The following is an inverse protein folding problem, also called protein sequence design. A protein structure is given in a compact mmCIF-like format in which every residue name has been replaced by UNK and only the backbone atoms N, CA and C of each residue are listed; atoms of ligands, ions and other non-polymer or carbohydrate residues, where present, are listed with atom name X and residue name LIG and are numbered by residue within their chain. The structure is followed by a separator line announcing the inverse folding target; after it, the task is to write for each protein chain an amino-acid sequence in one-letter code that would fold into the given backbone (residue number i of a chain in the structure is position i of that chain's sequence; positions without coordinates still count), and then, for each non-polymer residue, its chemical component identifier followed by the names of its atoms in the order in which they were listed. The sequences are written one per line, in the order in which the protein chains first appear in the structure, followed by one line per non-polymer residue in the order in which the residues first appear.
data_IF_817499040686
#
_entry.id   IF_817499040686
#
_cell.length_a   1.000
_cell.length_b   1.000
_cell.length_c   1.000
_cell.angle_alpha   90.00
_cell.angle_beta   90.00
_cell.angle_gamma   90.00
#
_symmetry.space_group_name_H-M   'P 1'
#
loop_
_entity.id
_entity.type
_entity.pdbx_description
1 polymer ?
#
# COMPACT_ATOMS: atom_id res chain seq x y z
N UNK A 1 -0.64 14.82 -35.05
CA UNK A 1 -1.23 13.86 -35.67
C UNK A 1 -0.92 13.41 -36.72
N UNK A 2 -1.20 14.64 -37.42
CA UNK A 2 -1.48 14.35 -38.97
C UNK A 2 -0.07 14.82 -39.94
N UNK A 3 0.78 15.08 -39.27
CA UNK A 3 2.61 15.16 -39.51
C UNK A 3 3.40 13.48 -40.54
N UNK A 4 2.78 12.38 -39.79
CA UNK A 4 2.92 11.10 -40.46
C UNK A 4 2.34 11.07 -41.87
N UNK A 5 1.19 10.96 -41.66
CA UNK A 5 0.49 11.06 -43.43
C UNK A 5 0.79 12.46 -44.23
N UNK A 6 0.71 12.77 -43.59
CA UNK A 6 1.33 13.81 -44.58
C UNK A 6 2.82 13.91 -45.25
N UNK A 7 3.67 12.97 -44.71
CA UNK A 7 5.02 12.66 -45.56
C UNK A 7 4.82 10.94 -46.34
N UNK A 8 3.63 10.50 -46.51
CA UNK A 8 3.16 9.67 -47.32
C UNK A 8 3.58 8.07 -46.40
N UNK A 9 3.44 8.23 -45.39
CA UNK A 9 3.36 7.18 -44.00
C UNK A 9 2.34 6.54 -44.20
N UNK A 10 1.96 5.49 -44.25
CA UNK A 10 0.61 4.38 -43.60
C UNK A 10 -0.06 4.86 -42.10
N UNK A 11 -1.10 5.63 -41.69
CA UNK A 11 -1.29 5.38 -40.30
C UNK A 11 -2.42 5.19 -39.73
N UNK A 12 -2.77 3.99 -39.47
CA UNK A 12 -3.70 3.81 -38.99
C UNK A 12 -3.88 4.09 -37.78
N UNK A 13 -5.48 4.77 -37.30
CA UNK A 13 -5.54 5.23 -36.14
C UNK A 13 -7.12 4.83 -34.96
N UNK A 14 -6.88 3.50 -34.69
CA UNK A 14 -7.65 2.97 -34.42
C UNK A 14 -8.44 3.72 -32.74
N UNK A 15 -9.66 4.06 -32.22
CA UNK A 15 -9.87 4.23 -31.13
C UNK A 15 -9.98 3.17 -30.08
N UNK A 16 -10.01 3.49 -28.80
CA UNK A 16 -9.68 2.13 -27.76
C UNK A 16 -10.28 2.86 -26.57
N UNK A 17 -11.44 2.04 -25.95
CA UNK A 17 -12.29 1.93 -24.64
C UNK A 17 -11.70 1.39 -23.50
N UNK A 18 -11.05 1.77 -22.73
CA UNK A 18 -11.18 0.79 -21.35
C UNK A 18 -12.57 1.13 -20.32
N UNK A 19 -12.94 -0.23 -20.38
CA UNK A 19 -14.51 -0.42 -20.10
C UNK A 19 -14.75 -1.44 -18.18
N UNK A 20 -13.49 -1.47 -18.12
CA UNK A 20 -13.20 -2.72 -16.60
C UNK A 20 -12.82 -1.88 -15.68
N UNK A 21 -12.87 -2.51 -14.29
CA UNK A 21 -12.21 -2.24 -13.07
C UNK A 21 -12.76 -1.09 -12.44
N UNK A 22 -12.04 -0.84 -11.27
CA UNK A 22 -12.61 0.02 -10.37
C UNK A 22 -12.59 1.72 -10.34
N UNK A 23 -12.61 2.52 -11.03
CA UNK A 23 -13.18 3.26 -12.02
C UNK A 23 -14.67 3.51 -11.99
N UNK A 24 -14.89 2.18 -12.83
CA UNK A 24 -16.57 2.58 -12.91
C UNK A 24 -17.23 1.86 -12.16
N UNK A 25 -16.79 0.69 -11.48
CA UNK A 25 -17.49 0.15 -10.09
C UNK A 25 -17.97 1.02 -9.03
N UNK A 26 -16.64 2.10 -8.55
CA UNK A 26 -16.77 3.09 -7.52
C UNK A 26 -17.84 3.92 -7.79
N UNK A 27 -18.46 4.73 -9.48
CA UNK A 27 -19.14 5.56 -9.86
C UNK A 27 -20.31 4.44 -9.78
N UNK A 28 -20.18 3.80 -10.13
CA UNK A 28 -22.01 3.15 -10.11
C UNK A 28 -21.98 2.47 -8.91
N UNK A 29 -21.43 2.39 -7.67
CA UNK A 29 -21.27 2.31 -6.58
C UNK A 29 -22.45 3.44 -5.59
N UNK A 30 -21.44 4.56 -6.00
CA UNK A 30 -22.55 6.17 -5.69
C UNK A 30 -23.26 6.39 -6.06
N UNK A 31 -23.66 6.32 -7.14
CA UNK A 31 -24.80 6.03 -7.75
C UNK A 31 -26.10 5.52 -7.14
N UNK A 32 -25.56 4.13 -6.22
CA UNK A 32 -26.66 3.51 -6.14
C UNK A 32 -26.75 3.48 -4.68
N UNK A 33 -25.87 4.15 -3.93
CA UNK A 33 -25.30 4.86 -2.78
C UNK A 33 -24.80 3.48 -2.23
N UNK A 34 -23.89 2.51 -2.67
CA UNK A 34 -23.19 1.28 -1.90
C UNK A 34 -22.49 1.71 -1.04
N UNK A 35 -21.73 0.78 -0.06
CA UNK A 35 -20.72 0.95 0.20
C UNK A 35 -19.94 0.23 0.97
N UNK A 36 -20.63 -1.30 0.75
CA UNK A 36 -19.97 -2.61 1.22
C UNK A 36 -19.98 -3.22 -0.31
N UNK A 37 -18.99 -4.43 -0.21
CA UNK A 37 -18.97 -5.70 -1.04
C UNK A 37 -20.47 -6.48 -0.68
N UNK A 38 -20.93 -6.37 0.28
CA UNK A 38 -22.18 -7.12 0.23
C UNK A 38 -23.25 -6.81 -0.10
N UNK A 39 -23.28 -5.31 -0.25
CA UNK A 39 -24.15 -4.56 -0.60
C UNK A 39 -24.52 -4.88 -2.50
N UNK A 40 -23.78 -4.99 -2.91
CA UNK A 40 -23.05 -5.58 -4.26
C UNK A 40 -23.98 -6.68 -4.67
N UNK A 41 -23.26 -7.71 -3.61
CA UNK A 41 -24.16 -9.12 -3.79
C UNK A 41 -25.39 -9.25 -3.72
N UNK A 42 -25.80 -8.38 -2.55
CA UNK A 42 -27.54 -8.43 -2.14
C UNK A 42 -28.17 -8.02 -3.56
N UNK A 43 -27.49 -7.07 -4.28
CA UNK A 43 -28.12 -6.58 -5.34
C UNK A 43 -28.23 -7.18 -6.62
N UNK A 44 -27.15 -8.29 -6.47
CA UNK A 44 -27.29 -9.09 -7.67
C UNK A 44 -25.76 -8.74 -8.36
N UNK A 45 -24.79 -9.62 -8.86
CA UNK A 45 -23.46 -9.60 -9.76
C UNK A 45 -24.39 -9.41 -10.94
N UNK A 46 -25.15 -9.75 -11.39
CA UNK A 46 -25.93 -9.67 -12.87
C UNK A 46 -26.32 -8.33 -12.93
N UNK A 47 -26.94 -7.60 -12.55
CA UNK A 47 -27.98 -6.29 -12.32
C UNK A 47 -26.60 -5.23 -11.92
N UNK A 48 -25.94 -5.61 -11.23
CA UNK A 48 -24.28 -4.27 -11.11
C UNK A 48 -23.57 -4.81 -12.31
N UNK A 49 -23.20 -5.40 -12.80
CA UNK A 49 -22.59 -5.55 -14.17
C UNK A 49 -23.27 -5.01 -15.43
N UNK A 50 -24.65 -5.19 -15.25
CA UNK A 50 -25.37 -3.95 -16.47
C UNK A 50 -25.55 -3.14 -16.26
N UNK A 51 -25.66 -2.52 -15.02
CA UNK A 51 -25.32 -1.12 -14.44
C UNK A 51 -23.99 -0.14 -15.11
N UNK A 52 -22.82 -1.13 -14.38
CA UNK A 52 -22.05 -1.18 -15.18
C UNK A 52 -21.39 -0.64 -16.20
N UNK A 53 -22.32 -1.29 -17.35
CA UNK A 53 -22.23 -1.52 -18.91
C UNK A 53 -22.45 -0.35 -19.43
N UNK A 54 -23.85 0.02 -18.84
CA UNK A 54 -24.83 0.97 -19.01
C UNK A 54 -24.33 2.66 -18.86
N UNK A 55 -23.26 2.62 -17.96
CA UNK A 55 -23.10 3.53 -17.42
C UNK A 55 -21.84 3.97 -18.71
N UNK A 56 -20.73 2.96 -19.24
CA UNK A 56 -19.62 3.04 -20.17
C UNK A 56 -20.45 3.44 -21.45
N UNK A 57 -21.77 3.05 -21.53
CA UNK A 57 -22.03 3.79 -22.93
C UNK A 57 -22.85 4.79 -22.77
N UNK A 58 -23.63 5.40 -21.74
CA UNK A 58 -23.19 6.40 -21.38
C UNK A 58 -22.72 7.86 -22.31
N UNK A 59 -21.00 7.54 -21.42
CA UNK A 59 -20.05 8.38 -21.37
C UNK A 59 -19.05 8.03 -23.11
N UNK A 60 -19.56 7.09 -23.48
CA UNK A 60 -18.63 6.71 -25.01
C UNK A 60 -19.34 7.90 -25.92
N UNK A 61 -20.74 7.98 -25.79
CA UNK A 61 -20.91 9.18 -26.86
C UNK A 61 -20.52 10.44 -26.34
N UNK A 62 -20.59 10.72 -25.34
CA UNK A 62 -20.17 12.30 -24.79
C UNK A 62 -18.54 12.12 -25.38
N UNK A 63 -17.96 11.62 -25.31
CA UNK A 63 -16.45 11.54 -25.59
C UNK A 63 -16.08 11.44 -26.78
N UNK A 64 -17.08 10.49 -28.25
CA UNK A 64 -17.19 10.66 -29.68
C UNK A 64 -17.47 12.16 -30.02
N UNK A 65 -18.35 12.97 -29.36
CA UNK A 65 -18.82 14.41 -29.45
C UNK A 65 -17.37 15.09 -29.44
N UNK A 66 -16.88 14.77 -28.47
CA UNK A 66 -15.88 15.67 -28.05
C UNK A 66 -14.67 15.83 -28.72
N UNK A 67 -14.44 14.55 -28.83
CA UNK A 67 -12.86 13.74 -30.20
C UNK A 67 -13.62 14.34 -31.47
N UNK A 68 -14.65 14.28 -31.98
CA UNK A 68 -15.03 15.20 -33.47
C UNK A 68 -14.68 16.39 -33.29
N UNK A 69 -15.41 17.02 -32.41
CA UNK A 69 -14.92 18.33 -32.07
C UNK A 69 -13.52 19.04 -31.76
N UNK A 70 -12.68 18.76 -30.89
CA UNK A 70 -11.29 19.30 -31.35
C UNK A 70 -10.58 18.18 -32.77
N UNK A 71 -11.20 17.70 -33.71
CA UNK A 71 -10.53 17.61 -34.66
C UNK A 71 -9.49 16.38 -34.69
N UNK A 72 -9.71 15.50 -33.62
CA UNK A 72 -8.98 14.14 -33.17
C UNK A 72 -9.35 13.29 -34.56
N UNK A 73 -8.51 13.21 -35.45
CA UNK A 73 -8.94 12.07 -36.43
C UNK A 73 -8.31 10.70 -36.29
N UNK A 74 -9.53 9.76 -35.66
CA UNK A 74 -9.32 8.58 -35.00
C UNK A 74 -10.27 7.55 -35.67
N UNK A 75 -10.33 6.53 -35.89
CA UNK A 75 -11.60 5.51 -36.28
C UNK A 75 -12.55 4.81 -35.14
N UNK A 76 -13.34 5.76 -34.86
CA UNK A 76 -14.60 5.85 -34.36
C UNK A 76 -15.55 4.67 -34.10
N UNK A 77 -15.73 4.27 -35.51
CA UNK A 77 -16.69 3.45 -36.17
C UNK A 77 -16.14 1.85 -35.55
N UNK A 78 -15.43 1.82 -35.86
CA UNK A 78 -14.18 0.29 -35.49
C UNK A 78 -13.31 0.15 -34.24
N UNK A 79 -13.66 0.96 -33.01
CA UNK A 79 -12.78 1.10 -31.96
C UNK A 79 -12.53 -0.11 -30.98
N UNK A 80 -11.47 -0.29 -31.08
CA UNK A 80 -11.41 -1.62 -29.65
C UNK A 80 -12.15 -1.68 -28.47
N UNK A 81 -13.24 -2.04 -27.62
CA UNK A 81 -13.53 -2.59 -26.57
C UNK A 81 -13.75 -3.53 -25.98
N UNK A 82 -12.83 -3.44 -24.37
CA UNK A 82 -12.19 -4.01 -23.14
C UNK A 82 -13.39 -5.20 -22.75
N UNK A 83 -14.17 -4.61 -23.11
CA UNK A 83 -15.45 -5.84 -22.54
C UNK A 83 -15.95 -6.59 -23.84
N UNK A 84 -15.44 -6.27 -25.02
CA UNK A 84 -15.86 -7.33 -26.27
C UNK A 84 -15.12 -8.69 -25.89
N UNK A 85 -15.77 -9.40 -26.27
CA UNK A 85 -15.21 -10.90 -26.26
C UNK A 85 -14.39 -11.58 -26.90
N UNK A 86 -13.96 -10.99 -28.41
CA UNK A 86 -12.90 -11.34 -28.71
C UNK A 86 -11.97 -10.78 -28.44
N UNK A 87 -11.42 -9.69 -27.14
CA UNK A 87 -10.49 -9.10 -26.81
C UNK A 87 -10.44 -9.80 -25.00
N UNK A 88 -11.68 -10.02 -24.56
CA UNK A 88 -11.50 -10.59 -23.50
C UNK A 88 -10.69 -12.22 -23.72
N UNK A 89 -10.88 -12.82 -24.92
CA UNK A 89 -10.47 -14.11 -25.34
C UNK A 89 -9.18 -14.21 -25.99
N UNK A 90 -8.33 -12.67 -26.58
CA UNK A 90 -7.11 -12.54 -26.50
C UNK A 90 -6.19 -12.19 -25.44
N UNK A 91 -6.93 -11.40 -24.24
CA UNK A 91 -6.52 -11.82 -23.00
C UNK A 91 -6.54 -12.80 -21.66
N UNK A 92 -7.12 -14.16 -22.40
CA UNK A 92 -6.85 -14.72 -22.03
C UNK A 92 -6.46 -16.21 -22.67
N UNK A 93 -6.17 -16.08 -23.89
CA UNK A 93 -4.87 -16.29 -24.57
C UNK A 93 -3.31 -16.13 -24.32
N UNK A 94 -3.27 -14.68 -23.56
CA UNK A 94 -2.09 -13.99 -23.22
C UNK A 94 -1.98 -14.77 -21.84
N UNK A 95 -2.62 -15.05 -21.10
CA UNK A 95 -2.73 -15.41 -19.76
C UNK A 95 -2.64 -16.67 -20.14
N UNK A 96 -3.00 -17.71 -20.76
CA UNK A 96 -2.64 -18.53 -20.60
C UNK A 96 -1.28 -19.27 -21.03
N UNK A 97 -0.79 -18.01 -22.19
CA UNK A 97 0.76 -18.01 -22.54
C UNK A 97 1.38 -18.17 -21.54
N UNK A 98 1.28 -17.15 -20.73
CA UNK A 98 2.28 -16.63 -19.29
C UNK A 98 1.83 -17.96 -18.07
N UNK A 99 0.93 -18.26 -18.40
CA UNK A 99 0.44 -19.79 -17.65
C UNK A 99 1.47 -21.11 -17.61
N UNK A 100 1.61 -21.34 -18.91
CA UNK A 100 2.04 -22.32 -19.83
C UNK A 100 3.87 -22.19 -19.68
N UNK A 101 4.25 -21.26 -19.32
CA UNK A 101 5.74 -20.89 -19.19
C UNK A 101 6.14 -20.63 -17.65
N UNK A 102 5.07 -20.63 -16.81
CA UNK A 102 5.61 -20.52 -15.51
C UNK A 102 5.49 -19.66 -14.85
N UNK A 103 5.42 -18.06 -15.40
CA UNK A 103 5.65 -16.56 -15.29
C UNK A 103 3.96 -16.41 -13.99
N UNK A 104 2.94 -17.07 -13.94
CA UNK A 104 2.24 -17.06 -12.99
C UNK A 104 2.22 -17.60 -11.89
N UNK A 105 2.22 -17.54 -10.89
CA UNK A 105 2.16 -18.37 -9.62
C UNK A 105 0.82 -17.54 -8.51
N UNK A 106 0.62 -18.48 -7.49
CA UNK A 106 -0.39 -18.61 -6.16
C UNK A 106 0.67 -18.02 -5.11
N UNK A 107 0.91 -17.05 -4.45
CA UNK A 107 1.80 -16.97 -2.70
C UNK A 107 0.69 -15.92 -2.42
N UNK A 108 1.02 -15.87 -0.33
CA UNK A 108 0.71 -15.34 0.27
C UNK A 108 1.78 -14.18 0.72
N UNK A 109 1.17 -13.06 0.41
CA UNK A 109 2.14 -11.84 -0.15
C UNK A 109 1.66 -10.84 0.91
N UNK A 110 2.07 -10.17 1.59
CA UNK A 110 2.00 -8.47 2.59
C UNK A 110 1.78 -7.70 1.07
N UNK A 111 0.47 -7.08 0.66
CA UNK A 111 0.32 -6.19 -0.18
C UNK A 111 0.05 -4.90 0.27
N UNK A 112 -0.22 -3.95 -0.61
CA UNK A 112 -1.42 -2.36 -0.27
C UNK A 112 -2.56 -2.88 -0.51
N UNK A 113 -3.74 -2.92 0.71
CA UNK A 113 -4.99 -2.99 0.67
C UNK A 113 -5.58 -1.73 0.57
N UNK A 114 -6.82 -1.82 0.28
CA UNK A 114 -7.97 -0.79 0.34
C UNK A 114 -9.26 -1.68 1.28
N UNK A 115 -9.40 -1.32 2.60
CA UNK A 115 -10.19 -1.92 3.15
C UNK A 115 -11.38 -1.75 2.43
N UNK A 116 -12.02 -0.52 2.15
CA UNK A 116 -13.40 -0.20 1.50
C UNK A 116 -13.33 -0.58 0.33
N UNK A 117 -12.34 -1.18 -0.82
CA UNK A 117 -12.58 -1.81 -1.91
C UNK A 117 -12.70 -3.72 -1.85
N UNK A 118 -12.10 -3.50 -0.07
CA UNK A 118 -11.45 -5.37 0.13
C UNK A 118 -11.20 -6.01 -1.00
N UNK A 119 -9.83 -5.33 -1.60
CA UNK A 119 -9.00 -5.80 -2.70
C UNK A 119 -7.69 -4.92 -2.52
N UNK A 120 -6.47 -6.07 -2.77
CA UNK A 120 -5.13 -5.50 -2.78
C UNK A 120 -4.80 -5.07 -4.14
N UNK A 121 -4.22 -3.64 -3.68
CA UNK A 121 -3.89 -2.43 -4.85
C UNK A 121 -2.13 -3.09 -5.51
N UNK A 122 -2.27 -3.07 -6.69
CA UNK A 122 -0.64 -2.34 -7.10
C UNK A 122 0.30 -1.33 -6.95
N UNK A 123 1.68 -1.46 -7.23
CA UNK A 123 2.29 -0.15 -6.60
C UNK A 123 2.30 0.87 -7.92
N UNK A 124 1.67 0.98 -8.80
CA UNK A 124 1.39 2.03 -9.39
C UNK A 124 -0.23 2.89 -8.86
N UNK A 125 -1.16 2.11 -8.71
CA UNK A 125 -2.24 2.49 -8.27
C UNK A 125 -1.82 3.50 -6.94
N UNK A 126 -1.11 2.83 -5.72
CA UNK A 126 -0.31 2.98 -4.82
C UNK A 126 0.27 5.12 -4.93
N UNK A 127 0.93 4.82 -5.90
CA UNK A 127 1.47 5.68 -6.24
C UNK A 127 1.16 7.09 -6.86
N UNK A 128 -0.39 6.53 -7.30
CA UNK A 128 -0.86 8.29 -8.01
C UNK A 128 -1.75 8.67 -6.90
N UNK A 129 -1.96 8.39 -5.69
CA UNK A 129 -2.86 8.39 -4.52
C UNK A 129 -2.25 8.64 -2.81
N UNK A 130 -1.04 9.57 -3.10
CA UNK A 130 -0.33 9.93 -2.10
C UNK A 130 -1.16 11.28 -1.46
N UNK A 131 -1.18 11.12 -0.08
CA UNK A 131 -1.59 12.55 0.52
C UNK A 131 -1.16 12.76 1.82
N UNK A 132 -1.00 13.91 2.14
CA UNK A 132 -0.76 14.09 3.80
C UNK A 132 -2.02 13.53 4.90
N UNK A 133 -1.04 12.99 5.41
CA UNK A 133 -2.26 12.70 6.74
C UNK A 133 -1.99 12.88 8.25
N UNK A 134 -2.76 13.23 9.20
CA UNK A 134 -2.74 13.12 10.58
C UNK A 134 -2.37 11.99 11.18
N UNK A 135 -0.57 11.20 11.37
CA UNK A 135 -0.95 10.24 12.18
C UNK A 135 -0.56 10.46 13.48
N UNK A 136 -0.84 9.42 14.50
CA UNK A 136 -0.28 9.51 15.88
C UNK A 136 1.43 9.01 15.98
N UNK A 137 1.84 9.99 16.42
CA UNK A 137 3.12 9.90 17.20
C UNK A 137 3.51 9.30 18.02
N UNK A 138 3.67 7.82 18.30
CA UNK A 138 4.05 7.03 19.75
C UNK A 138 5.23 6.46 20.05
N UNK A 139 5.43 6.56 21.27
CA UNK A 139 6.52 5.76 21.68
C UNK A 139 6.00 4.90 22.83
N UNK A 140 6.43 3.64 22.81
CA UNK A 140 6.09 2.25 23.79
C UNK A 140 7.17 1.84 24.22
N UNK A 141 7.04 0.89 25.37
CA UNK A 141 7.65 1.04 25.98
C UNK A 141 7.71 -1.04 26.14
N UNK A 142 8.58 -1.47 25.11
CA UNK A 142 9.14 -3.51 25.44
C UNK A 142 9.60 -3.88 26.79
N UNK A 143 9.58 -4.68 27.39
CA UNK A 143 9.99 -4.69 28.78
C UNK A 143 10.62 -5.68 28.61
N UNK A 144 11.91 -5.59 29.06
CA UNK A 144 13.41 -6.85 28.61
C UNK A 144 13.00 -8.12 29.74
N UNK A 145 13.05 -9.09 29.40
CA UNK A 145 13.00 -10.35 29.80
C UNK A 145 13.97 -10.73 30.98
N UNK A 146 14.12 -10.54 32.16
CA UNK A 146 14.72 -10.73 33.43
C UNK A 146 15.86 -11.71 32.96
N UNK A 147 17.37 -11.78 32.97
CA UNK A 147 18.49 -12.26 32.59
C UNK A 147 19.05 -12.40 30.61
N UNK A 148 17.81 -12.10 30.09
CA UNK A 148 18.13 -11.94 28.55
C UNK A 148 19.50 -10.95 28.04
N UNK A 149 19.72 -10.15 28.62
CA UNK A 149 20.87 -8.68 28.24
C UNK A 149 21.53 -9.50 29.61
N UNK A 150 22.16 -10.02 30.28
CA UNK A 150 22.59 -10.74 31.19
C UNK A 150 22.67 -9.38 32.16
N UNK A 151 23.91 -9.20 33.36
CA UNK A 151 24.05 -7.85 34.65
C UNK A 151 24.05 -6.95 34.18
N UNK A 152 24.09 -6.57 33.03
CA UNK A 152 23.66 -5.03 32.37
C UNK A 152 22.75 -4.24 33.27
N UNK A 153 21.70 -4.68 33.52
CA UNK A 153 20.71 -3.70 34.56
C UNK A 153 20.53 -4.09 35.70
N UNK A 154 21.01 -3.19 36.80
CA UNK A 154 20.53 -3.39 38.35
C UNK A 154 19.52 -4.00 38.16
N UNK A 155 19.03 -3.65 39.77
CA UNK A 155 17.53 -3.83 40.10
C UNK A 155 16.29 -3.32 39.73
N UNK A 156 16.71 -2.59 38.49
CA UNK A 156 15.30 -2.07 37.75
C UNK A 156 15.25 -2.04 36.42
N UNK A 157 13.97 -2.24 36.09
CA UNK A 157 13.23 -2.63 34.95
C UNK A 157 14.24 -1.68 33.47
N UNK A 158 14.11 -2.94 33.17
CA UNK A 158 15.13 -2.19 31.65
C UNK A 158 13.39 -2.38 30.71
N UNK A 159 13.65 -1.34 28.97
CA UNK A 159 12.82 -1.38 28.41
C UNK A 159 13.17 -0.93 27.21
N UNK A 160 13.00 -1.71 26.03
CA UNK A 160 13.09 -1.23 24.77
C UNK A 160 11.90 0.21 23.96
N UNK A 161 13.00 1.42 24.11
CA UNK A 161 12.08 2.01 23.46
C UNK A 161 11.84 2.34 21.91
N UNK A 162 10.65 1.76 21.52
CA UNK A 162 10.16 1.85 20.34
C UNK A 162 9.47 3.02 19.67
N UNK A 163 9.01 3.38 18.09
CA UNK A 163 8.42 4.20 18.09
C UNK A 163 7.26 3.95 16.63
N UNK A 164 6.21 4.55 16.76
CA UNK A 164 5.57 3.96 15.84
C UNK A 164 4.51 5.05 15.14
N UNK A 165 4.17 4.41 14.00
CA UNK A 165 3.06 5.88 13.47
C UNK A 165 1.77 5.25 13.51
N UNK A 166 1.74 3.36 13.25
CA UNK A 166 0.96 2.60 13.35
C UNK A 166 0.20 1.51 14.60
N UNK A 167 -0.42 2.76 15.99
CA UNK A 167 -0.40 1.85 17.09
C UNK A 167 -1.69 0.20 16.58
N UNK A 168 -2.54 0.81 15.51
CA UNK A 168 -3.31 -0.40 15.30
C UNK A 168 -2.55 -1.91 14.87
N UNK A 169 -1.24 -1.54 14.51
CA UNK A 169 -0.43 -2.86 14.31
C UNK A 169 0.22 -3.51 15.70
N UNK A 170 0.07 -3.18 16.97
CA UNK A 170 0.35 -3.43 17.95
C UNK A 170 0.12 -5.03 18.56
N UNK A 171 -1.21 -5.04 18.46
CA UNK A 171 -1.54 -6.66 18.86
C UNK A 171 -1.59 -7.56 17.54
N UNK A 172 -0.77 -7.31 16.55
CA UNK A 172 0.26 -8.57 15.93
C UNK A 172 1.75 -8.20 16.26
N UNK A 173 2.44 -7.82 16.77
CA UNK A 173 3.42 -7.47 17.11
C UNK A 173 4.66 -9.11 17.42
N UNK A 174 5.12 -9.25 16.60
CA UNK A 174 5.82 -10.64 16.59
C UNK A 174 7.29 -10.73 17.30
N UNK A 175 7.86 -9.39 16.85
CA UNK A 175 9.29 -9.23 17.01
C UNK A 175 9.87 -7.58 17.15
N UNK A 176 11.18 -7.26 17.91
CA UNK A 176 11.78 -6.08 17.49
C UNK A 176 12.80 -6.32 16.90
N UNK A 177 12.82 -5.32 15.59
CA UNK A 177 13.88 -5.46 15.14
C UNK A 177 14.92 -4.35 15.58
N UNK A 178 16.35 -4.32 15.53
CA UNK A 178 17.90 -3.86 16.54
C UNK A 178 18.61 -4.24 15.17
N UNK A 179 19.13 -2.77 14.67
CA UNK A 179 20.20 -2.39 13.46
C UNK A 179 21.42 -3.07 14.00
N UNK A 180 22.48 -4.02 12.99
CA UNK A 180 23.11 -4.57 13.79
C UNK A 180 24.26 -3.98 14.12
N UNK A 181 24.76 -2.81 13.54
CA UNK A 181 25.70 -1.58 12.98
C UNK A 181 25.76 -0.41 14.13
N UNK A 182 24.48 -0.68 14.74
CA UNK A 182 23.99 0.77 15.45
C UNK A 182 24.50 0.45 16.84
N UNK A 183 24.80 1.73 17.50
CA UNK A 183 25.39 1.96 19.14
C UNK A 183 23.79 2.32 19.52
N UNK A 184 23.67 1.41 20.71
CA UNK A 184 22.55 1.90 21.66
C UNK A 184 23.30 2.13 22.95
N UNK A 185 22.20 3.24 23.38
CA UNK A 185 22.25 3.88 24.89
C UNK A 185 21.58 3.25 25.59
N UNK A 186 21.72 3.25 27.15
CA UNK A 186 21.10 2.85 28.30
C UNK A 186 20.98 3.88 28.62
N UNK A 187 19.90 4.65 29.47
CA UNK A 187 19.24 5.97 30.00
C UNK A 187 18.80 5.66 30.97
N UNK A 188 18.89 6.07 32.38
CA UNK A 188 18.08 5.94 33.59
C UNK A 188 17.21 7.17 33.46
N UNK A 189 15.93 7.15 33.45
CA UNK A 189 14.67 7.76 33.74
C UNK A 189 13.91 7.27 34.23
N UNK A 190 13.55 7.72 35.83
CA UNK A 190 12.73 8.13 36.48
C UNK A 190 12.16 6.39 37.01
N UNK A 191 13.59 5.87 37.42
CA UNK A 191 13.57 4.36 38.26
C UNK A 191 13.35 3.55 37.31
N UNK A 192 13.49 3.78 35.59
CA UNK A 192 13.37 2.88 35.17
C UNK A 192 14.48 2.68 33.77
N UNK A 193 15.36 1.89 32.82
CA UNK A 193 16.22 2.09 32.42
C UNK A 193 15.51 1.79 31.05
N UNK A 194 16.14 2.68 30.10
CA UNK A 194 15.60 2.96 28.36
C UNK A 194 16.79 2.26 27.68
N UNK A 195 16.45 1.57 26.42
CA UNK A 195 16.89 1.16 25.47
C UNK A 195 16.60 1.79 23.93
N UNK A 196 17.56 2.56 23.49
CA UNK A 196 17.44 3.21 22.31
C UNK A 196 18.62 3.45 21.36
N UNK A 197 18.39 3.71 20.46
CA UNK A 197 19.56 3.64 19.41
C UNK A 197 20.68 5.34 20.04
N UNK A 198 21.80 5.35 20.04
CA UNK A 198 22.61 6.37 20.57
C UNK A 198 22.54 8.04 19.95
N UNK A 199 22.07 8.13 18.36
CA UNK A 199 21.76 9.01 17.55
C UNK A 199 20.38 9.87 17.53
N UNK A 200 19.28 9.14 18.33
CA UNK A 200 18.35 9.73 18.97
C UNK A 200 17.98 10.08 20.29
N UNK A 201 19.06 9.93 21.06
CA UNK A 201 18.77 10.44 22.09
C UNK A 201 18.97 12.31 22.27
N UNK A 202 19.10 12.63 21.05
CA UNK A 202 19.49 14.71 20.99
C UNK A 202 17.23 14.95 21.02
N UNK A 203 16.48 14.47 20.46
CA UNK A 203 14.89 14.40 20.31
C UNK A 203 13.98 14.20 21.16
N UNK A 204 14.40 14.06 22.38
CA UNK A 204 13.25 13.86 23.56
C UNK A 204 13.01 15.23 23.97
N UNK A 205 11.59 15.82 23.69
CA UNK A 205 11.05 17.22 23.90
C UNK A 205 10.73 16.95 25.69
N UNK A 206 10.69 15.81 26.20
CA UNK A 206 10.51 15.64 27.58
C UNK A 206 11.99 15.66 28.20
N UNK A 207 13.21 16.05 28.06
CA UNK A 207 14.03 16.35 28.92
C UNK A 207 14.05 17.53 29.60
N UNK A 208 13.50 17.37 30.65
CA UNK A 208 13.57 18.57 31.10
C UNK A 208 14.77 18.47 32.49
N UNK A 209 15.86 19.43 32.03
CA UNK A 209 16.99 19.95 33.37
C UNK A 209 17.02 18.69 33.64
N UNK A 210 17.66 17.65 33.42
CA UNK A 210 18.50 16.79 33.89
C UNK A 210 19.40 15.66 32.31
N UNK A 211 20.40 16.22 32.34
CA UNK A 211 21.04 15.50 30.83
C UNK A 211 20.65 13.96 31.73
N UNK A 212 20.20 12.68 30.89
CA UNK A 212 20.13 11.62 31.10
C UNK A 212 21.87 11.47 31.14
N UNK A 213 21.78 10.33 32.26
CA UNK A 213 23.02 9.75 32.54
C UNK A 213 23.30 8.73 31.74
N UNK A 214 23.81 9.21 30.45
CA UNK A 214 24.15 7.94 29.71
C UNK A 214 24.83 6.80 30.29
N UNK A 215 24.91 5.65 30.99
CA UNK A 215 25.16 4.97 31.51
C UNK A 215 26.10 3.42 31.14
N UNK A 216 25.83 3.50 29.67
CA UNK A 216 26.65 2.43 28.86
C UNK A 216 26.15 2.69 27.02
N UNK A 217 27.34 2.49 26.59
CA UNK A 217 26.84 2.13 24.95
C UNK A 217 26.74 0.50 25.13
N UNK A 218 26.15 0.20 24.00
CA UNK A 218 26.31 -1.00 23.70
C UNK A 218 26.17 -1.28 22.28
N UNK A 219 27.19 -2.27 22.08
CA UNK A 219 27.31 -2.95 20.57
C UNK A 219 26.43 -4.05 20.87
N UNK A 220 25.75 -4.43 19.55
CA UNK A 220 24.98 -5.35 19.66
C UNK A 220 25.70 -7.26 19.44
N UNK A 221 26.93 -7.35 19.70
CA UNK A 221 27.76 -8.49 19.85
C UNK A 221 27.19 -9.34 21.52
N UNK A 222 26.30 -8.30 22.46
CA UNK A 222 25.76 -8.12 23.84
C UNK A 222 24.32 -8.49 23.67
N UNK A 223 23.69 -8.33 22.47
CA UNK A 223 22.01 -8.23 22.22
C UNK A 223 21.97 -9.32 21.37
N UNK A 224 22.95 -10.27 20.86
CA UNK A 224 22.53 -11.35 20.41
C UNK A 224 22.37 -12.76 20.92
N UNK A 225 22.03 -12.61 22.06
CA UNK A 225 21.66 -13.53 23.10
C UNK A 225 19.92 -13.03 21.93
N UNK A 226 19.21 -14.43 21.96
CA UNK A 226 17.72 -14.71 21.52
C UNK A 226 17.16 -14.10 22.45
N UNK A 227 16.47 -12.89 22.07
CA UNK A 227 15.92 -12.34 23.13
C UNK A 227 14.45 -12.46 23.10
N UNK A 228 14.04 -14.07 23.83
CA UNK A 228 12.77 -14.47 24.07
C UNK A 228 12.03 -13.82 24.83
N UNK A 229 10.69 -13.13 24.38
CA UNK A 229 9.73 -12.05 24.90
C UNK A 229 8.08 -12.91 25.15
N UNK A 230 7.87 -12.68 26.12
CA UNK A 230 5.96 -12.32 26.32
C UNK A 230 5.47 -11.08 26.21
#
# INVERSE_FOLDING_TARGET
PRYKAMKGYWTPRIAGWDTHGLPIELEVEKELGFSSKADIEKFGIDKFNARCRESVFGYLKEWEAMTERIAFWVDLEHPYITMDNDYIETCWWAIKGMWDRGLIYQGYKVTPHCPRCGTSLSSHEVALGYQDADDPSVYIKFKVVKGSLGDLFKDKPAYFLAWTTTPWTLPGNTALAVAADADYAVVEVDDEYLILADTLLIFSPRASRTCPRQITLLKQRRLNSKVDMA
#
